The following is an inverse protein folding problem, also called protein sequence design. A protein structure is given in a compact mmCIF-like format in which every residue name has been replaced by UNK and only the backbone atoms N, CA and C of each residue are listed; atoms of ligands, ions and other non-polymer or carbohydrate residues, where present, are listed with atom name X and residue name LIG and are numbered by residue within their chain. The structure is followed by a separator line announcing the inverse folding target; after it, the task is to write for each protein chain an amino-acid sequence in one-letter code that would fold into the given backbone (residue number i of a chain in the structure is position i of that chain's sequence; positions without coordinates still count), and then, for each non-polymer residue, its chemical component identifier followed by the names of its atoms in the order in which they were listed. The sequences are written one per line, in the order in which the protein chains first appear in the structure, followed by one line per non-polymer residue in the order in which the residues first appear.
data_IF_749207283659
#
_entry.id   IF_749207283659
#
_cell.length_a   1.000
_cell.length_b   1.000
_cell.length_c   1.000
_cell.angle_alpha   90.00
_cell.angle_beta   90.00
_cell.angle_gamma   90.00
#
_symmetry.space_group_name_H-M   'P 1'
#
loop_
_entity.id
_entity.type
_entity.pdbx_description
1 polymer ?
#
# COMPACT_ATOMS: atom_id res chain seq x y z
N UNK A 1 -0.65 -19.47 -5.75
CA UNK A 1 -0.31 -18.32 -5.82
C UNK A 1 0.17 -17.32 -4.33
N UNK A 2 1.69 -17.96 -4.44
CA UNK A 2 1.93 -17.85 -2.95
C UNK A 2 3.57 -16.52 -3.28
N UNK A 3 3.68 -16.03 -4.55
CA UNK A 3 4.47 -15.43 -4.91
C UNK A 3 4.30 -13.96 -4.69
N UNK A 4 2.57 -13.60 -5.39
CA UNK A 4 2.05 -11.99 -4.71
C UNK A 4 2.21 -11.52 -3.39
N UNK A 5 2.38 -12.69 -2.23
CA UNK A 5 2.35 -12.74 -0.89
C UNK A 5 3.20 -12.31 -0.24
N UNK A 6 4.63 -12.62 -0.92
CA UNK A 6 5.44 -11.69 -0.34
C UNK A 6 6.62 -10.24 -1.02
N UNK A 7 5.76 -10.22 -2.13
CA UNK A 7 6.10 -8.89 -2.86
C UNK A 7 5.94 -7.47 -1.96
N UNK A 8 4.74 -7.52 -0.91
CA UNK A 8 4.79 -6.86 -0.20
C UNK A 8 5.48 -6.34 0.95
N UNK A 9 5.60 -7.66 1.90
CA UNK A 9 7.21 -7.17 2.53
C UNK A 9 8.57 -6.84 1.86
N UNK A 10 8.55 -7.75 0.53
CA UNK A 10 9.74 -7.37 -0.06
C UNK A 10 9.93 -5.75 -0.19
N UNK A 11 9.09 -5.10 -0.93
CA UNK A 11 8.93 -3.42 -1.00
C UNK A 11 8.82 -2.84 0.57
N UNK A 12 8.00 -3.80 1.19
CA UNK A 12 8.19 -2.48 2.86
C UNK A 12 9.50 -2.46 3.36
N UNK A 13 10.30 -3.61 3.31
CA UNK A 13 11.34 -3.34 4.07
C UNK A 13 12.50 -2.55 3.01
N UNK A 14 12.20 -2.46 1.98
CA UNK A 14 12.84 -1.94 1.03
C UNK A 14 12.52 -0.30 1.00
N UNK A 15 11.04 -0.22 1.51
CA UNK A 15 11.02 1.51 1.37
C UNK A 15 11.65 1.65 2.84
N UNK A 16 11.00 0.96 4.13
CA UNK A 16 12.07 1.08 5.06
C UNK A 16 13.50 1.76 5.41
N UNK A 17 14.12 0.93 4.58
CA UNK A 17 15.84 0.95 4.28
C UNK A 17 15.91 2.42 3.73
N UNK A 18 14.96 3.00 3.19
CA UNK A 18 14.98 4.22 1.76
C UNK A 18 15.89 5.36 2.28
N UNK A 19 16.83 5.87 1.78
CA UNK A 19 16.97 7.61 2.13
C UNK A 19 15.78 8.62 2.12
N UNK A 20 15.25 8.09 1.43
CA UNK A 20 14.28 9.08 1.21
C UNK A 20 12.97 9.68 1.77
N UNK A 21 13.14 10.93 2.70
CA UNK A 21 12.45 11.00 3.83
C UNK A 21 10.51 11.07 3.26
N UNK A 22 9.76 10.67 3.63
CA UNK A 22 8.52 10.43 3.26
C UNK A 22 8.34 9.31 1.80
N UNK A 23 9.59 8.10 1.84
CA UNK A 23 8.72 7.02 1.28
C UNK A 23 7.68 6.85 1.59
N UNK A 24 7.16 6.13 0.22
CA UNK A 24 5.80 5.53 0.49
C UNK A 24 6.25 3.98 1.17
N UNK A 25 5.58 3.62 2.40
CA UNK A 25 5.88 2.33 2.81
C UNK A 25 4.58 1.34 2.74
N UNK A 26 4.15 0.09 2.25
CA UNK A 26 3.00 -0.17 1.45
C UNK A 26 3.00 -1.05 3.12
N UNK A 27 1.46 -1.16 3.13
CA UNK A 27 0.73 -1.89 4.12
C UNK A 27 0.45 -3.49 3.71
N UNK A 28 1.23 -4.26 4.76
CA UNK A 28 0.50 -5.65 4.20
C UNK A 28 0.20 -6.57 5.18
N UNK A 29 -1.12 -7.20 4.28
CA UNK A 29 -1.60 -8.51 5.55
C UNK A 29 -0.18 -9.09 6.85
N UNK A 30 -0.75 -10.02 7.08
CA UNK A 30 -0.60 -11.08 8.20
C UNK A 30 0.32 -12.14 6.95
N UNK A 31 -0.47 -12.51 5.73
CA UNK A 31 -0.08 -12.89 5.01
C UNK A 31 1.04 -12.62 3.78
N UNK A 32 1.90 -11.89 3.68
CA UNK A 32 2.37 -10.64 3.20
C UNK A 32 2.23 -10.23 1.93
N UNK A 33 0.62 -10.69 1.91
CA UNK A 33 -0.07 -9.59 0.44
C UNK A 33 -0.36 -8.05 0.73
N UNK A 34 -0.19 -6.90 -0.22
CA UNK A 34 -1.00 -5.77 -0.26
C UNK A 34 -2.18 -5.94 0.36
N UNK A 35 -2.16 -4.86 1.29
CA UNK A 35 -4.08 -4.20 1.54
C UNK A 35 -4.08 -4.20 1.05
N UNK A 36 -5.82 -4.23 1.08
CA UNK A 36 -6.68 -3.62 0.15
C UNK A 36 -6.63 -2.22 -0.38
N UNK A 37 -6.59 -1.67 0.58
CA UNK A 37 -6.43 -0.15 1.13
C UNK A 37 -5.04 0.17 1.40
N UNK A 38 -4.38 1.25 0.48
CA UNK A 38 -3.18 1.94 1.26
C UNK A 38 -3.31 3.12 1.01
N UNK A 39 -2.41 3.84 2.54
CA UNK A 39 -2.42 5.26 2.85
C UNK A 39 -1.19 5.92 2.50
N UNK A 40 -1.05 7.40 2.21
CA UNK A 40 0.15 7.82 2.46
C UNK A 40 0.69 7.60 4.07
N UNK A 41 2.22 8.23 3.91
CA UNK A 41 2.49 7.99 5.51
C UNK A 41 1.80 9.37 6.57
N UNK A 42 1.53 10.27 5.56
CA UNK A 42 0.63 11.26 6.60
C UNK A 42 -0.83 11.05 7.21
N UNK A 43 -1.36 10.56 6.06
CA UNK A 43 -2.37 9.25 6.52
C UNK A 43 -3.88 10.08 5.66
N UNK A 44 -3.27 11.54 4.90
CA UNK A 44 -4.33 11.92 4.04
C UNK A 44 -4.78 11.49 2.54
N UNK A 45 -3.92 10.76 2.30
CA UNK A 45 -4.66 10.24 1.01
C UNK A 45 -4.05 8.65 1.00
N UNK A 46 -5.71 8.05 1.21
CA UNK A 46 -5.70 6.57 0.68
C UNK A 46 -6.05 6.26 -0.18
N UNK A 47 -5.58 5.04 -0.76
CA UNK A 47 -6.71 4.22 -2.29
C UNK A 47 -6.30 3.30 -2.15
N UNK A 48 -7.31 2.72 -3.17
CA UNK A 48 -7.49 0.85 -3.45
C UNK A 48 -6.08 0.39 -4.35
N UNK A 49 -5.79 -0.63 -4.04
CA UNK A 49 -4.46 -1.46 -4.64
C UNK A 49 -5.05 -2.82 -4.92
N UNK A 50 -4.45 -3.50 -6.30
CA UNK A 50 -4.37 -4.78 -7.05
C UNK A 50 -3.61 -5.63 -5.95
N UNK A 51 -3.85 -6.93 -6.23
CA UNK A 51 -2.78 -8.17 -5.83
C UNK A 51 -1.28 -7.69 -5.62
N UNK A 52 -1.31 -7.08 -6.95
CA UNK A 52 0.49 -6.62 -7.11
C UNK A 52 0.62 -5.04 -6.41
N UNK A 53 -0.01 -4.57 -5.57
CA UNK A 53 0.16 -3.17 -4.72
C UNK A 53 0.02 -1.73 -5.79
N UNK A 54 -0.78 -2.36 -6.71
CA UNK A 54 -0.92 -1.22 -8.40
C UNK A 54 -2.43 -0.61 -7.72
N UNK A 55 -2.16 0.98 -7.49
CA UNK A 55 -3.18 1.53 -7.31
C UNK A 55 -4.47 1.02 -8.25
N UNK A 56 -5.82 1.24 -7.97
CA UNK A 56 -6.75 1.26 -8.66
C UNK A 56 -7.07 2.69 -9.07
N UNK A 57 -7.03 2.88 -10.87
CA UNK A 57 -7.71 4.12 -10.85
C UNK A 57 -9.07 4.74 -10.21
N UNK A 58 -9.33 6.43 -10.00
CA UNK A 58 -10.27 7.17 -9.63
C UNK A 58 -10.82 6.40 -8.02
N UNK A 59 -9.49 5.38 -7.05
CA UNK A 59 -9.75 4.96 -5.62
C UNK A 59 -9.50 5.78 -5.02
N UNK A 60 -8.42 6.77 -5.63
CA UNK A 60 -7.82 7.85 -4.57
C UNK A 60 -8.79 8.90 -3.99
N UNK A 61 -8.85 8.58 -2.59
CA UNK A 61 -9.54 9.72 -1.44
C UNK A 61 -8.58 11.11 -0.30
N UNK A 62 -9.07 11.88 -0.56
CA UNK A 62 -8.22 12.97 0.44
C UNK A 62 -8.98 13.27 1.66
N UNK A 63 -8.12 13.77 2.65
CA UNK A 63 -8.42 14.33 4.07
C UNK A 63 -8.29 13.25 4.87
N UNK A 64 -7.93 11.76 4.51
CA UNK A 64 -7.77 10.72 5.20
C UNK A 64 -9.13 9.47 5.40
N UNK A 65 -10.24 9.87 4.40
CA UNK A 65 -10.98 9.24 4.22
C UNK A 65 -10.40 7.91 3.38
N UNK A 66 -11.29 6.83 4.12
CA UNK A 66 -10.45 5.78 2.77
C UNK A 66 -11.68 5.06 2.12
N UNK A 67 -11.24 4.78 1.03
CA UNK A 67 -11.79 4.08 0.05
C UNK A 67 -12.26 2.84 0.30
N UNK A 68 -13.76 2.88 -0.75
CA UNK A 68 -14.49 1.40 -0.41
C UNK A 68 -13.80 0.62 -1.44
N UNK A 69 -12.91 -0.98 -1.10
CA UNK A 69 -12.22 -1.44 -2.04
C UNK A 69 -13.01 -3.25 -1.62
N UNK A 70 -13.96 -3.19 -2.70
CA UNK A 70 -14.88 -4.27 -3.01
C UNK A 70 -14.01 -5.68 -3.14
#
# INVERSE_FOLDING_TARGET
MVECALECERRRVNAASSTIRGAFVPACTAQGAFEKVQCEPDGRQCFCVDVRGIEIPNSRTRNGSKPDCE
#
